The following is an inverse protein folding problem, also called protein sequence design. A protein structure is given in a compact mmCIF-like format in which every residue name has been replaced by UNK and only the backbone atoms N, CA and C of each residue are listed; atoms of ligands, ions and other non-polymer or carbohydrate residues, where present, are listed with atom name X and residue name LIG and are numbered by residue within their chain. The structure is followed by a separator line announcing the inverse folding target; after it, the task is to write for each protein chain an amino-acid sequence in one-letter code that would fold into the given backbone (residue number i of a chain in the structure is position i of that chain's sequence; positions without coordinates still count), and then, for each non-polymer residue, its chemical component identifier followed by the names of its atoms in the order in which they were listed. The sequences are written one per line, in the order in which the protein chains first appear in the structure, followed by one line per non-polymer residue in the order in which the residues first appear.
data_IF_466414214239
#
_entry.id   IF_466414214239
#
_cell.length_a   1.000
_cell.length_b   1.000
_cell.length_c   1.000
_cell.angle_alpha   90.00
_cell.angle_beta   90.00
_cell.angle_gamma   90.00
#
_symmetry.space_group_name_H-M   'P 1'
#
loop_
_entity.id
_entity.type
_entity.pdbx_description
1 polymer ?
#
# COMPACT_ATOMS: atom_id res chain seq x y z
N UNK A 1 1.94 -1.63 -25.04
CA UNK A 1 1.68 -2.61 -23.98
C UNK A 1 1.68 -1.43 -22.96
N UNK A 2 0.69 -1.27 -21.71
CA UNK A 2 0.75 -0.47 -20.58
C UNK A 2 2.02 -0.74 -19.89
N UNK A 3 2.33 0.35 -18.80
CA UNK A 3 3.41 -0.15 -17.83
C UNK A 3 2.70 -0.78 -16.99
N UNK A 4 3.24 -1.67 -16.18
CA UNK A 4 2.88 -2.16 -14.93
C UNK A 4 2.82 -1.44 -13.84
N UNK A 5 2.30 -1.18 -12.78
CA UNK A 5 2.52 -0.72 -11.56
C UNK A 5 1.96 -1.55 -10.77
N UNK A 6 2.50 -1.09 -8.97
CA UNK A 6 2.09 -1.53 -8.18
C UNK A 6 1.38 -2.96 -8.15
N UNK A 7 0.20 -1.50 -8.62
CA UNK A 7 -1.21 -1.99 -8.42
C UNK A 7 -1.16 -3.51 -8.82
N UNK A 8 -1.33 -3.41 -10.29
CA UNK A 8 -0.92 -4.33 -10.82
C UNK A 8 -0.45 -5.92 -10.54
N UNK A 9 0.80 -5.77 -9.56
CA UNK A 9 1.58 -6.91 -8.88
C UNK A 9 0.19 -7.62 -7.81
N UNK A 10 -0.97 -6.64 -7.48
CA UNK A 10 -1.59 -7.35 -6.42
C UNK A 10 -2.87 -7.99 -7.49
N UNK A 11 -2.96 -7.86 -8.51
CA UNK A 11 -4.15 -8.24 -9.68
C UNK A 11 -4.55 -9.73 -9.51
N UNK A 12 -3.91 -10.75 -8.85
CA UNK A 12 -4.49 -11.73 -9.04
C UNK A 12 -4.66 -12.28 -7.76
N UNK A 13 -5.09 -11.22 -6.67
CA UNK A 13 -5.28 -11.39 -4.92
C UNK A 13 -6.40 -10.62 -5.18
N UNK A 14 -7.63 -11.11 -4.48
CA UNK A 14 -9.03 -10.17 -3.81
C UNK A 14 -8.43 -9.32 -2.87
N UNK A 15 -9.55 -8.68 -2.73
CA UNK A 15 -9.32 -6.94 -2.12
C UNK A 15 -9.12 -8.04 -0.16
N UNK A 16 -10.21 -8.81 0.16
CA UNK A 16 -10.08 -9.87 1.48
C UNK A 16 -8.29 -9.64 1.64
N UNK A 17 -8.12 -10.81 0.70
CA UNK A 17 -6.97 -11.65 1.07
C UNK A 17 -5.75 -9.86 1.27
N UNK A 18 -5.50 -9.06 0.35
CA UNK A 18 -4.82 -7.68 0.25
C UNK A 18 -4.97 -7.57 1.88
N UNK A 19 -5.99 -6.84 2.18
CA UNK A 19 -6.41 -6.42 3.42
C UNK A 19 -6.33 -7.78 4.97
N UNK A 20 -6.16 -8.62 4.88
CA UNK A 20 -5.97 -9.90 5.43
C UNK A 20 -4.29 -9.76 5.77
N UNK A 21 -3.74 -9.48 4.69
CA UNK A 21 -1.91 -9.92 4.58
C UNK A 21 -1.76 -8.35 5.29
N UNK A 22 -2.35 -7.43 4.76
CA UNK A 22 -1.69 -5.76 5.45
C UNK A 22 -1.88 -5.80 6.89
N UNK A 23 -3.15 -6.45 7.18
CA UNK A 23 -3.65 -6.26 8.87
C UNK A 23 -2.13 -7.30 9.68
N UNK A 24 -2.34 -8.72 9.27
CA UNK A 24 -1.16 -9.51 9.65
C UNK A 24 0.30 -9.13 9.40
N UNK A 25 0.90 -8.48 8.58
CA UNK A 25 2.28 -8.36 7.78
C UNK A 25 2.80 -7.01 8.10
N UNK A 26 1.79 -6.33 8.43
CA UNK A 26 2.47 -4.40 8.32
C UNK A 26 2.01 -4.21 10.01
N UNK A 27 3.39 -4.06 11.10
CA UNK A 27 3.18 -4.12 12.36
C UNK A 27 2.79 -2.29 12.56
N UNK A 28 2.83 -1.54 11.89
CA UNK A 28 2.30 -0.04 12.02
C UNK A 28 0.86 0.03 11.72
N UNK A 29 0.10 0.79 12.42
CA UNK A 29 -1.38 0.92 12.50
C UNK A 29 -1.43 1.82 11.24
N UNK A 30 -0.09 3.19 11.56
CA UNK A 30 -0.19 4.09 10.43
C UNK A 30 -0.32 3.44 9.29
N UNK A 31 0.84 2.80 9.05
CA UNK A 31 1.54 2.35 7.53
C UNK A 31 0.63 1.32 6.95
N UNK A 32 -0.14 0.65 8.16
CA UNK A 32 -1.67 0.18 7.45
C UNK A 32 -2.46 0.90 6.47
N UNK A 33 -3.02 1.71 7.23
CA UNK A 33 -4.06 2.59 6.45
C UNK A 33 -3.19 3.37 5.72
N UNK A 34 -1.90 3.76 5.53
CA UNK A 34 -1.69 4.10 4.23
C UNK A 34 -1.55 3.52 2.97
N UNK A 35 -1.19 1.99 3.60
CA UNK A 35 -0.71 0.95 2.31
C UNK A 35 -2.72 1.03 2.43
N UNK A 36 -3.51 0.69 2.52
CA UNK A 36 -4.98 0.70 2.51
C UNK A 36 -5.71 1.75 1.24
N UNK A 37 -5.44 2.86 1.76
CA UNK A 37 -5.32 3.97 0.91
C UNK A 37 -4.55 4.26 -0.03
N UNK A 38 -3.76 3.28 -0.83
CA UNK A 38 -3.18 3.48 -1.81
C UNK A 38 -3.26 2.22 -2.65
N UNK A 39 -3.82 0.79 -1.88
CA UNK A 39 -3.66 -0.26 -2.74
C UNK A 39 -4.99 -0.60 -2.83
N UNK A 40 -6.05 -0.30 -2.07
CA UNK A 40 -7.14 -0.42 -1.83
C UNK A 40 -8.37 0.70 -2.23
N UNK A 41 -7.91 1.74 -1.94
CA UNK A 41 -9.08 3.25 -2.64
C UNK A 41 -8.02 3.89 -3.53
N UNK A 42 -7.25 3.56 -3.65
CA UNK A 42 -6.59 4.13 -4.44
C UNK A 42 -6.51 5.97 -4.72
N UNK A 43 -6.49 5.81 -3.59
CA UNK A 43 -5.83 7.40 -3.38
C UNK A 43 -4.56 7.89 -3.91
N UNK A 44 -4.45 9.53 -4.03
CA UNK A 44 -2.95 9.51 -4.51
C UNK A 44 -1.90 10.02 -2.78
N UNK A 45 -0.29 10.03 -4.09
CA UNK A 45 0.37 10.45 -2.40
C UNK A 45 -0.03 11.76 -1.57
N UNK A 46 -0.45 12.52 -2.59
CA UNK A 46 -0.08 14.07 -2.33
C UNK A 46 -1.45 13.91 -1.33
N UNK A 47 -3.27 13.19 -1.87
CA UNK A 47 -3.92 13.33 -0.41
C UNK A 47 -3.30 12.29 0.85
N UNK A 48 -3.16 11.10 0.59
CA UNK A 48 -2.58 10.89 2.01
C UNK A 48 -1.25 11.55 2.87
N UNK A 49 -0.46 11.99 2.00
CA UNK A 49 0.41 12.79 2.74
C UNK A 49 -0.33 13.74 3.66
N UNK A 50 -1.50 15.00 3.19
CA UNK A 50 -2.50 15.57 3.87
C UNK A 50 -2.93 14.94 4.94
N UNK A 51 -3.42 13.79 4.83
CA UNK A 51 -4.73 12.80 5.59
C UNK A 51 -3.17 12.84 6.94
N UNK A 52 -2.69 11.99 6.50
CA UNK A 52 -1.70 11.96 7.59
C UNK A 52 -0.76 12.48 7.86
N UNK A 53 -0.63 13.99 7.70
CA UNK A 53 0.11 15.14 8.17
C UNK A 53 1.84 14.78 7.85
N UNK A 54 1.79 13.95 6.62
CA UNK A 54 3.07 13.42 6.05
C UNK A 54 3.96 14.38 5.22
N UNK A 55 4.85 14.20 4.71
CA UNK A 55 5.85 14.66 3.32
C UNK A 55 5.32 13.42 2.73
N UNK A 56 5.20 13.99 1.11
CA UNK A 56 4.84 13.66 0.06
C UNK A 56 5.87 12.01 0.01
N UNK A 57 6.86 12.41 0.23
CA UNK A 57 8.54 11.69 0.08
C UNK A 57 8.34 10.59 0.76
N UNK A 58 8.27 10.83 2.04
CA UNK A 58 7.99 10.15 3.45
C UNK A 58 6.59 9.36 3.33
N UNK A 59 5.25 9.68 2.53
CA UNK A 59 4.55 8.71 1.94
C UNK A 59 5.04 7.65 1.40
N UNK A 60 5.20 7.87 -0.10
CA UNK A 60 6.35 7.24 -1.24
C UNK A 60 7.44 6.22 -0.59
N UNK A 61 7.71 6.52 0.79
CA UNK A 61 8.84 5.50 1.49
C UNK A 61 8.48 4.24 1.69
N UNK A 62 7.33 4.92 2.99
CA UNK A 62 6.56 4.10 3.29
C UNK A 62 5.79 2.80 2.95
N UNK A 63 4.72 3.49 1.79
CA UNK A 63 4.51 2.54 0.51
C UNK A 63 5.20 1.51 0.02
N UNK A 64 6.35 1.88 -0.51
CA UNK A 64 7.26 1.21 -1.38
C UNK A 64 8.03 0.07 -0.14
N UNK A 65 8.28 0.49 0.73
CA UNK A 65 8.84 -0.63 1.69
C UNK A 65 7.80 -1.63 2.10
N UNK A 66 6.21 -0.97 2.43
CA UNK A 66 5.60 -1.71 3.32
C UNK A 66 5.20 -2.35 2.21
N UNK A 67 4.89 -2.02 0.86
CA UNK A 67 4.47 -2.98 -0.35
C UNK A 67 5.41 -4.32 -0.78
N UNK A 68 6.53 -3.73 -0.73
CA UNK A 68 8.03 -5.06 -0.52
C UNK A 68 7.71 -6.22 0.15
N UNK A 69 7.11 -5.60 1.19
CA UNK A 69 7.25 -6.85 2.62
C UNK A 69 5.92 -7.18 2.04
N UNK A 70 5.06 -6.85 2.22
CA UNK A 70 3.43 -7.57 1.60
C UNK A 70 3.74 -8.43 0.13
N UNK A 71 4.12 -7.76 -0.88
CA UNK A 71 4.21 -8.49 -1.64
C UNK A 71 5.30 -10.11 -1.79
N UNK A 72 6.03 -9.98 -0.67
CA UNK A 72 6.94 -11.10 -0.87
C UNK A 72 5.90 -11.91 -0.18
N UNK A 73 4.95 -11.64 0.83
CA UNK A 73 4.17 -12.56 2.04
C UNK A 73 3.06 -13.15 1.16
N UNK A 74 2.93 -12.60 0.61
CA UNK A 74 1.57 -12.72 -0.85
C UNK A 74 1.86 -14.25 -1.90
N UNK A 75 3.68 -13.83 -1.86
CA UNK A 75 3.67 -14.90 -3.34
C UNK A 75 4.21 -16.25 -2.29
#
# INVERSE_FOLDING_TARGET
MSKRTYLDQYRDFTTSEIESAIAEWIPSSRDRDILREKLLCNVTYETIAEIHKLDVSTVKRIVYKSRDRLFRKLK
#
